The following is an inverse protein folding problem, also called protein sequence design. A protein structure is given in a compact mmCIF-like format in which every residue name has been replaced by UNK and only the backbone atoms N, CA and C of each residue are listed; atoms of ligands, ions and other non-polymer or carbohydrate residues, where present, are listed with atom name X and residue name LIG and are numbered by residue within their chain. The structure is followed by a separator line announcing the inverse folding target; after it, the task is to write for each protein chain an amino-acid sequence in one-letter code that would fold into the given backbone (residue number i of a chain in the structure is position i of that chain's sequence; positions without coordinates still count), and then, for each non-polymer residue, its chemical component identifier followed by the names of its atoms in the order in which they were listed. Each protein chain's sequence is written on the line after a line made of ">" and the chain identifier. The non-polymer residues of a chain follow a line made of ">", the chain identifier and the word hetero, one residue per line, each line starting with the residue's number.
data_IF_919789627811
#
_entry.id   IF_919789627811
#
_cell.length_a   1.000
_cell.length_b   1.000
_cell.length_c   1.000
_cell.angle_alpha   90.00
_cell.angle_beta   90.00
_cell.angle_gamma   90.00
#
_symmetry.space_group_name_H-M   'P 1'
#
loop_
_entity.id
_entity.type
_entity.pdbx_description
1 polymer ?
#
# COMPACT_ATOMS: atom_id res chain seq x y z
N UNK A 1 -8.22 -58.28 -4.67
CA UNK A 1 -8.49 -56.70 -5.51
C UNK A 1 -8.51 -55.43 -4.84
N UNK A 2 -7.40 -55.10 -4.80
CA UNK A 2 -7.07 -54.33 -3.64
C UNK A 2 -7.23 -52.70 -4.70
N UNK A 3 -7.93 -51.99 -4.20
CA UNK A 3 -8.40 -50.38 -4.68
C UNK A 3 -7.61 -49.64 -3.95
N UNK A 4 -6.13 -49.30 -4.78
CA UNK A 4 -5.21 -48.66 -4.65
C UNK A 4 -5.82 -47.28 -4.82
N UNK A 5 -6.50 -46.34 -3.51
CA UNK A 5 -7.18 -45.17 -3.67
C UNK A 5 -5.44 -44.40 -3.68
N UNK A 6 -5.82 -43.72 -5.10
CA UNK A 6 -4.45 -42.72 -5.84
C UNK A 6 -5.20 -41.10 -5.35
N UNK A 7 -4.81 -41.04 -3.69
CA UNK A 7 -5.08 -38.91 -3.37
C UNK A 7 -3.92 -38.49 -4.42
N UNK A 8 -4.57 -38.27 -5.60
CA UNK A 8 -3.19 -36.93 -5.98
C UNK A 8 -3.22 -36.28 -5.02
N UNK A 9 -2.02 -35.59 -4.72
CA UNK A 9 -1.72 -34.75 -3.82
C UNK A 9 -1.57 -33.44 -4.58
N UNK A 10 -3.20 -32.32 -3.93
CA UNK A 10 -2.70 -31.18 -4.96
C UNK A 10 -1.21 -30.95 -4.93
N UNK A 11 -1.10 -30.19 -5.96
CA UNK A 11 0.12 -29.39 -6.46
C UNK A 11 0.21 -28.61 -5.48
N UNK A 12 1.37 -28.06 -5.63
CA UNK A 12 1.89 -27.20 -3.81
C UNK A 12 1.75 -26.01 -4.31
N UNK A 13 0.80 -25.14 -3.80
CA UNK A 13 0.64 -23.87 -3.83
C UNK A 13 1.96 -23.18 -4.59
N UNK A 14 1.85 -22.77 -5.99
CA UNK A 14 3.15 -21.89 -6.45
C UNK A 14 3.57 -20.57 -5.80
N UNK A 15 2.53 -20.11 -5.06
CA UNK A 15 3.09 -18.76 -3.95
C UNK A 15 4.23 -18.97 -3.29
N UNK A 16 4.27 -20.52 -2.84
CA UNK A 16 5.10 -21.12 -1.99
C UNK A 16 6.57 -21.37 -2.60
N UNK A 17 6.73 -21.57 -4.29
CA UNK A 17 7.85 -21.37 -4.93
C UNK A 17 8.02 -20.93 -5.58
N UNK A 18 7.56 -19.30 -5.02
CA UNK A 18 7.80 -18.27 -5.95
C UNK A 18 9.21 -17.64 -5.13
N UNK A 19 10.37 -17.22 -5.85
CA UNK A 19 11.45 -16.83 -5.27
C UNK A 19 11.19 -15.53 -4.44
N UNK A 20 10.70 -14.88 -5.46
CA UNK A 20 10.56 -13.71 -3.78
C UNK A 20 9.78 -14.37 -2.89
N UNK A 21 8.63 -14.81 -2.91
CA UNK A 21 8.15 -15.45 -1.22
C UNK A 21 8.82 -16.09 -0.55
N UNK A 22 9.97 -17.18 -0.75
CA UNK A 22 11.16 -17.46 -0.33
C UNK A 22 12.23 -16.04 0.34
N UNK A 23 12.61 -15.53 -0.20
CA UNK A 23 13.32 -13.97 -0.18
C UNK A 23 12.40 -13.27 1.22
N UNK A 24 11.13 -13.39 1.11
CA UNK A 24 10.19 -12.52 2.29
C UNK A 24 10.72 -13.68 3.55
N UNK A 25 10.45 -15.00 3.06
CA UNK A 25 10.26 -15.77 4.12
C UNK A 25 11.60 -15.71 4.86
N UNK A 26 12.79 -15.37 4.30
CA UNK A 26 14.05 -15.39 4.82
C UNK A 26 14.43 -14.05 5.60
N UNK A 27 12.89 -13.34 5.66
CA UNK A 27 13.81 -12.09 6.47
C UNK A 27 12.90 -11.97 8.01
N UNK A 28 12.73 -13.76 8.21
CA UNK A 28 12.61 -14.20 9.44
C UNK A 28 10.77 -12.89 10.45
N UNK A 29 10.43 -12.63 9.16
CA UNK A 29 8.91 -11.74 9.76
C UNK A 29 8.02 -13.27 10.36
N UNK A 30 7.85 -12.53 11.60
CA UNK A 30 6.94 -13.83 12.69
C UNK A 30 5.59 -14.06 11.84
N UNK A 31 4.84 -12.98 11.19
CA UNK A 31 3.68 -12.51 10.82
C UNK A 31 3.84 -13.42 9.43
N UNK A 32 2.94 -14.71 9.36
CA UNK A 32 2.75 -15.23 8.01
C UNK A 32 1.84 -14.50 7.05
N UNK A 33 0.92 -13.98 7.77
CA UNK A 33 -0.15 -13.47 7.07
C UNK A 33 0.14 -12.14 6.73
N UNK A 34 1.13 -11.15 7.05
CA UNK A 34 2.01 -9.96 6.44
C UNK A 34 2.88 -10.49 5.71
N UNK A 35 3.28 -11.59 5.64
CA UNK A 35 4.48 -11.98 4.73
C UNK A 35 3.78 -12.26 3.66
N UNK A 36 2.77 -12.99 3.55
CA UNK A 36 1.56 -13.48 2.65
C UNK A 36 1.00 -12.13 1.75
N UNK A 37 0.84 -10.70 2.37
CA UNK A 37 0.10 -9.74 2.03
C UNK A 37 1.19 -8.71 1.66
N UNK A 38 2.56 -9.05 1.52
CA UNK A 38 3.63 -8.32 1.27
C UNK A 38 3.66 -8.63 0.11
N UNK A 39 3.86 -10.43 -0.51
CA UNK A 39 3.65 -11.06 -1.76
C UNK A 39 2.56 -10.38 -2.25
N UNK A 40 1.10 -10.81 -2.18
CA UNK A 40 0.21 -10.03 -3.21
C UNK A 40 0.55 -8.62 -3.49
N UNK A 41 1.21 -7.83 -2.36
CA UNK A 41 1.53 -6.34 -3.08
C UNK A 41 2.60 -6.09 -4.02
N UNK A 42 3.50 -7.29 -3.79
CA UNK A 42 4.50 -7.53 -4.93
C UNK A 42 4.41 -8.00 -6.34
N UNK A 43 3.19 -8.93 -6.26
CA UNK A 43 2.51 -9.02 -7.33
C UNK A 43 1.90 -8.01 -7.79
N UNK A 44 0.97 -7.24 -7.40
CA UNK A 44 0.35 -6.44 -8.13
C UNK A 44 1.27 -5.23 -8.39
N UNK A 45 2.06 -4.62 -7.77
CA UNK A 45 3.20 -3.80 -7.96
C UNK A 45 4.27 -4.04 -9.34
N UNK A 46 4.62 -5.33 -9.26
CA UNK A 46 5.35 -5.85 -10.19
C UNK A 46 4.63 -6.03 -11.45
N UNK A 47 4.40 -6.79 -11.30
CA UNK A 47 2.83 -7.71 -12.65
C UNK A 47 2.03 -6.53 -13.29
N UNK A 48 1.40 -6.00 -12.22
CA UNK A 48 0.09 -5.42 -13.02
C UNK A 48 0.50 -3.85 -13.00
N UNK A 49 1.06 -3.51 -12.55
CA UNK A 49 1.38 -1.86 -12.19
C UNK A 49 2.67 -1.63 -12.61
N UNK A 50 3.07 -2.86 -13.06
CA UNK A 50 4.82 -2.69 -14.09
C UNK A 50 5.46 -1.78 -13.14
N UNK A 51 5.85 -1.75 -11.97
CA UNK A 51 6.54 -0.55 -10.93
C UNK A 51 7.85 -1.70 -10.95
N UNK A 52 9.17 -0.79 -11.03
CA UNK A 52 10.75 -0.97 -11.23
C UNK A 52 10.99 -1.16 -10.16
N UNK A 53 12.35 -2.23 -10.08
CA UNK A 53 12.88 -2.29 -9.25
C UNK A 53 12.65 -2.76 -7.24
N UNK A 54 11.66 -3.35 -7.87
CA UNK A 54 10.68 -3.80 -6.52
C UNK A 54 11.44 -4.77 -5.90
N UNK A 55 11.45 -4.47 -4.05
CA UNK A 55 12.41 -5.48 -3.69
C UNK A 55 11.66 -5.23 -1.90
N UNK A 56 11.99 -6.09 -1.25
CA UNK A 56 11.52 -6.28 -0.05
C UNK A 56 12.57 -6.54 0.95
N UNK A 57 12.05 -5.88 2.41
CA UNK A 57 13.23 -5.44 3.39
C UNK A 57 12.52 -5.47 4.55
N UNK A 58 13.15 -6.12 5.84
CA UNK A 58 12.59 -6.06 6.71
C UNK A 58 12.46 -5.03 7.53
N UNK A 59 10.83 -4.41 8.23
CA UNK A 59 11.68 -3.39 9.30
C UNK A 59 11.78 -4.02 10.69
N UNK A 60 12.64 -3.77 11.39
CA UNK A 60 13.20 -4.30 12.69
C UNK A 60 11.86 -4.01 14.05
N UNK A 61 11.77 -2.71 13.66
CA UNK A 61 11.09 -2.21 14.74
C UNK A 61 9.36 -2.00 14.77
N UNK A 62 8.96 -2.65 13.52
CA UNK A 62 7.50 -3.19 13.28
C UNK A 62 7.32 -5.02 13.29
N UNK A 63 8.38 -5.16 13.34
CA UNK A 63 8.47 -6.88 12.69
C UNK A 63 7.44 -7.47 10.99
N UNK A 64 7.79 -6.78 10.66
CA UNK A 64 6.68 -6.48 9.43
C UNK A 64 8.18 -6.51 7.55
N UNK A 65 7.35 -6.96 7.13
CA UNK A 65 8.13 -7.19 5.47
C UNK A 65 7.55 -5.54 4.83
N UNK A 66 8.50 -4.94 4.25
CA UNK A 66 8.19 -3.62 3.66
C UNK A 66 8.69 -3.99 1.97
N UNK A 67 7.69 -3.12 1.31
CA UNK A 67 8.76 -3.05 -0.35
C UNK A 67 9.14 -1.67 -0.67
N UNK A 68 9.93 -1.63 -1.47
CA UNK A 68 10.52 -0.91 -1.56
C UNK A 68 10.79 -0.52 -3.44
N UNK A 69 10.04 0.42 -4.08
CA UNK A 69 10.09 0.54 -5.28
C UNK A 69 9.70 1.54 -6.09
N UNK A 70 9.89 1.78 -7.22
CA UNK A 70 9.55 2.65 -8.33
C UNK A 70 8.66 2.37 -9.21
N UNK A 71 7.62 3.86 -8.97
CA UNK A 71 6.49 3.61 -9.94
C UNK A 71 6.77 3.62 -11.11
N UNK A 72 7.87 4.69 -11.91
CA UNK A 72 8.13 4.22 -12.74
C UNK A 72 9.96 4.77 -12.92
N UNK A 73 10.75 4.29 -14.48
CA UNK A 73 11.48 4.50 -14.46
C UNK A 73 12.36 6.02 -14.08
N UNK A 74 12.97 5.96 -13.62
CA UNK A 74 14.11 7.67 -12.98
C UNK A 74 12.92 7.86 -12.03
N UNK A 75 12.00 7.56 -11.22
CA UNK A 75 10.99 8.29 -10.24
C UNK A 75 11.78 7.85 -8.75
N UNK A 76 11.52 8.32 -8.14
CA UNK A 76 11.90 8.02 -6.73
C UNK A 76 11.20 6.97 -6.33
N UNK A 77 12.28 6.37 -5.17
CA UNK A 77 11.70 5.41 -5.05
C UNK A 77 11.09 5.37 -3.47
N UNK A 78 10.07 4.63 -3.67
CA UNK A 78 8.96 4.81 -3.00
C UNK A 78 9.00 3.69 -1.60
N UNK A 79 8.35 3.81 -0.47
CA UNK A 79 8.68 2.50 0.39
C UNK A 79 6.82 2.50 0.66
N UNK A 80 6.17 0.97 0.26
CA UNK A 80 5.68 0.39 0.46
C UNK A 80 4.89 -0.59 2.19
N UNK A 81 3.90 0.09 2.86
CA UNK A 81 3.47 -0.84 3.93
C UNK A 81 2.25 -1.95 3.36
N UNK A 82 2.75 -3.53 3.58
CA UNK A 82 1.15 -4.39 3.23
C UNK A 82 0.89 -4.96 3.88
N UNK A 83 -0.67 -4.01 4.75
CA UNK A 83 -0.96 -4.41 6.04
C UNK A 83 -2.19 -5.12 5.77
N UNK A 84 -2.54 -6.22 6.47
CA UNK A 84 -3.46 -7.14 6.62
C UNK A 84 -4.22 -6.90 6.84
N UNK A 85 -5.91 -7.06 6.70
CA UNK A 85 -6.71 -6.03 7.34
C UNK A 85 -7.12 -6.33 8.81
N UNK A 86 -6.99 -7.27 8.99
CA UNK A 86 -6.59 -7.97 10.52
C UNK A 86 -5.85 -7.13 11.57
N UNK A 87 -4.85 -7.06 10.95
CA UNK A 87 -3.71 -6.00 11.70
C UNK A 87 -3.84 -5.17 12.04
N UNK A 88 -3.85 -4.71 13.64
CA UNK A 88 -3.80 -2.79 14.09
C UNK A 88 -2.90 -2.45 13.54
N UNK A 89 -3.31 -1.09 12.90
CA UNK A 89 -2.35 0.34 12.74
C UNK A 89 -2.23 0.99 13.78
N UNK A 90 -1.04 2.01 14.74
CA UNK A 90 -1.23 2.96 15.19
C UNK A 90 -0.12 3.88 14.52
N UNK A 91 -0.56 5.17 15.04
CA UNK A 91 0.37 6.41 14.45
C UNK A 91 1.76 6.40 14.50
N UNK A 92 2.24 5.40 15.92
CA UNK A 92 3.61 5.14 16.16
C UNK A 92 4.31 4.37 14.74
N UNK A 93 3.50 2.91 14.69
CA UNK A 93 3.64 2.92 13.54
C UNK A 93 4.14 3.08 12.06
N UNK A 94 2.97 3.93 11.33
CA UNK A 94 3.09 5.10 10.85
C UNK A 94 4.37 5.98 10.74
N UNK A 95 4.49 6.32 11.81
CA UNK A 95 6.02 7.27 11.86
C UNK A 95 7.38 6.84 11.64
N UNK A 96 7.15 5.18 12.23
CA UNK A 96 8.58 5.06 11.60
C UNK A 96 8.84 4.09 10.57
N UNK A 97 7.22 4.05 9.55
CA UNK A 97 7.61 3.93 8.23
C UNK A 97 8.02 5.35 7.23
N UNK A 98 7.64 6.53 8.00
CA UNK A 98 7.78 7.71 7.72
C UNK A 98 8.98 8.04 7.47
N UNK A 99 9.55 8.03 8.68
CA UNK A 99 11.06 8.33 8.94
C UNK A 99 11.89 7.69 8.31
N UNK A 100 11.73 6.53 7.62
CA UNK A 100 12.59 6.10 6.20
C UNK A 100 12.65 6.92 5.26
N UNK A 101 11.44 7.81 4.90
CA UNK A 101 11.42 8.55 3.72
C UNK A 101 10.15 9.14 2.98
N UNK A 102 10.37 10.10 2.39
CA UNK A 102 8.97 10.03 1.97
C UNK A 102 8.89 9.83 0.06
N UNK A 103 7.76 9.70 -0.69
CA UNK A 103 6.36 9.49 -0.07
C UNK A 103 6.29 8.05 0.51
N UNK A 104 5.41 7.70 0.98
CA UNK A 104 5.08 6.33 1.87
C UNK A 104 4.09 5.80 1.10
N UNK A 105 3.40 4.72 0.82
CA UNK A 105 2.11 4.20 0.52
C UNK A 105 1.74 3.10 1.48
N UNK A 106 0.46 3.02 2.52
CA UNK A 106 0.09 2.11 2.97
C UNK A 106 -1.10 1.14 1.87
N UNK A 107 -0.77 -0.01 1.55
CA UNK A 107 -1.53 -1.15 0.82
C UNK A 107 -2.37 -1.67 2.09
N UNK A 108 -3.33 -1.77 2.17
CA UNK A 108 -4.67 -2.21 2.93
C UNK A 108 -5.38 -4.14 2.16
N UNK A 109 -4.85 -5.22 2.94
CA UNK A 109 -5.21 -6.32 1.89
C UNK A 109 -6.17 -7.00 2.86
N UNK A 110 -7.01 -6.85 2.05
CA UNK A 110 -8.48 -8.01 2.42
C UNK A 110 -8.14 -9.05 2.37
N UNK A 111 -8.84 -10.28 2.84
CA UNK A 111 -8.91 -11.52 3.10
C UNK A 111 -9.46 -12.20 1.55
N UNK A 112 -9.73 -11.77 0.87
CA UNK A 112 -10.34 -11.69 -0.81
C UNK A 112 -9.20 -11.68 -1.85
N UNK A 113 -8.17 -10.75 -1.06
CA UNK A 113 -7.06 -10.51 -2.24
C UNK A 113 -7.00 -9.07 -2.39
N UNK A 114 -7.95 -8.10 -2.37
CA UNK A 114 -8.32 -6.93 -2.38
C UNK A 114 -6.97 -5.93 -2.18
N UNK A 115 -6.78 -5.01 -2.94
CA UNK A 115 -5.56 -4.28 -2.37
C UNK A 115 -5.96 -2.97 -2.67
N UNK A 116 -5.89 -2.01 -1.56
CA UNK A 116 -6.01 -0.56 -1.53
C UNK A 116 -4.99 0.24 -0.87
N UNK A 117 -4.74 1.17 -1.93
CA UNK A 117 -3.35 2.01 -1.89
C UNK A 117 -3.86 3.27 -1.31
N UNK A 118 -3.53 3.69 -0.40
CA UNK A 118 -3.24 4.86 0.22
C UNK A 118 -2.26 5.99 0.23
N UNK A 119 -1.99 6.78 0.04
CA UNK A 119 -0.30 7.75 0.31
C UNK A 119 -0.82 7.90 1.76
N UNK A 120 0.50 8.19 2.37
CA UNK A 120 0.91 8.72 3.43
C UNK A 120 1.65 9.66 3.41
N UNK A 121 1.64 10.81 3.99
CA UNK A 121 2.30 11.88 4.38
C UNK A 121 2.68 12.51 5.53
N UNK A 122 3.80 13.38 6.02
CA UNK A 122 4.12 14.32 7.26
C UNK A 122 3.19 14.95 7.01
N UNK A 123 2.32 15.90 7.13
CA UNK A 123 1.72 16.92 7.34
C UNK A 123 0.55 16.96 6.00
N UNK A 124 0.54 18.50 6.17
CA UNK A 124 -1.03 18.68 5.09
C UNK A 124 0.01 18.56 4.34
N UNK A 125 -1.00 17.96 3.46
CA UNK A 125 -0.68 18.31 1.36
C UNK A 125 -1.38 19.40 0.98
N UNK A 126 -1.00 19.99 0.34
CA UNK A 126 -1.47 21.55 -0.46
C UNK A 126 -2.60 20.74 -1.67
N UNK A 127 -4.36 20.92 -1.79
CA UNK A 127 -4.61 20.12 -2.81
C UNK A 127 -4.47 20.48 -4.21
N UNK A 128 -4.55 19.95 -5.09
CA UNK A 128 -4.37 20.42 -6.64
C UNK A 128 -5.72 21.30 -6.52
N UNK A 129 -5.44 22.69 -7.46
CA UNK A 129 -6.43 23.64 -7.82
C UNK A 129 -7.43 22.62 -8.39
N UNK A 130 -9.04 23.17 -8.26
CA UNK A 130 -9.91 22.65 -8.51
C UNK A 130 -9.61 22.93 -10.70
N UNK A 131 -10.24 21.72 -11.19
CA UNK A 131 -10.12 22.02 -12.76
C UNK A 131 -11.08 22.39 -12.98
N UNK A 132 -11.17 23.85 -13.54
CA UNK A 132 -12.26 24.86 -14.31
C UNK A 132 -12.09 26.37 -13.65
N UNK A 133 -12.98 27.22 -14.57
CA UNK A 133 -12.84 28.47 -14.00
C UNK A 133 -14.17 28.28 -13.15
N UNK A 134 -12.71 29.15 -12.06
CA UNK A 134 -13.38 29.72 -10.89
C UNK A 134 -14.54 30.68 -11.05
N UNK A 135 -16.27 30.52 -11.13
CA UNK A 135 -16.90 31.12 -11.69
C UNK A 135 -17.36 31.65 -9.98
N UNK A 136 -16.90 32.69 -8.95
CA UNK A 136 -17.28 33.55 -8.36
C UNK A 136 -18.85 33.84 -8.60
N UNK A 137 -19.68 32.63 -8.24
CA UNK A 137 -20.98 33.01 -8.03
C UNK A 137 -21.41 34.40 -6.66
N UNK A 138 -20.81 35.77 -7.64
CA UNK A 138 -20.53 36.41 -6.43
C UNK A 138 -21.69 37.21 -5.88
N UNK A 139 -21.09 37.09 -4.43
CA UNK A 139 -21.75 37.09 -3.07
C UNK A 139 -22.91 38.08 -3.48
N UNK A 140 -24.46 38.15 -3.77
CA UNK A 140 -25.23 38.70 -3.39
C UNK A 140 -24.87 40.62 -2.49
N UNK A 141 -24.21 41.51 -2.99
CA UNK A 141 -24.14 42.16 -2.08
C UNK A 141 -25.23 42.53 -1.91
N UNK A 142 -25.86 42.52 -0.89
CA UNK A 142 -27.29 43.23 -0.09
C UNK A 142 -27.16 45.01 0.11
N UNK A 143 -27.10 45.58 -1.24
CA UNK A 143 -27.00 46.83 -0.90
C UNK A 143 -27.66 47.52 -0.09
N UNK A 144 -27.64 47.84 1.37
CA UNK A 144 -28.29 48.37 2.52
C UNK A 144 -28.73 49.95 1.83
N UNK A 145 -30.33 49.89 1.58
CA UNK A 145 -31.03 50.70 0.98
C UNK A 145 -30.50 51.92 2.49
N UNK A 146 -29.57 53.08 2.61
CA UNK A 146 -29.80 54.04 3.49
C UNK A 146 -31.19 54.91 3.41
N UNK A 147 -31.89 54.40 4.14
CA UNK A 147 -33.21 55.29 4.76
C UNK A 147 -32.66 56.89 4.51
N UNK A 148 -32.69 57.50 3.71
CA UNK A 148 -32.60 59.39 4.23
C UNK A 148 -34.18 60.03 4.95
N UNK A 149 -33.70 60.11 6.29
CA UNK A 149 -35.09 61.10 7.18
C UNK A 149 -34.44 61.43 8.09
#
# INVERSE_FOLDING_TARGET
>A
MSEASNRAEKPPNWIFLHPTYQQMKSLEVEDSAQVHAAFLVYMDLAEVRQWKEVSCVKSPELQVVLLEGREKEGAPVQTILPLPTHRPLSHKSIRHVLDRGFPMLLCAVASDSTLVYQRMTDGLVTPDPPAGPFKDLGRKQHRKRRQKH
#
